data_IF_077911558314
#
_entry.id   IF_077911558314
#
_cell.length_a   1.000
_cell.length_b   1.000
_cell.length_c   1.000
_cell.angle_alpha   90.00
_cell.angle_beta   90.00
_cell.angle_gamma   90.00
#
_symmetry.space_group_name_H-M   'P 1'
#
loop_
_entity.id
_entity.type
_entity.pdbx_description
1 polymer ?
#
# COMPACT_ATOMS: atom_id res chain seq x y z
N UNK A 1 4.33 6.40 0.87
CA UNK A 1 5.03 5.22 0.22
C UNK A 1 4.54 3.96 0.76
N UNK A 2 4.66 3.42 1.49
CA UNK A 2 4.22 1.85 1.96
C UNK A 2 3.70 1.07 0.70
N UNK A 3 2.20 2.13 0.73
CA UNK A 3 0.75 1.67 0.33
C UNK A 3 0.67 1.71 -1.54
N UNK A 4 1.94 2.83 -2.01
CA UNK A 4 1.82 3.13 -3.08
C UNK A 4 2.93 1.83 -3.48
N UNK A 5 3.64 1.70 -2.59
CA UNK A 5 5.22 0.78 -3.04
C UNK A 5 4.61 -1.10 -3.34
N UNK A 6 3.36 -1.09 -2.69
CA UNK A 6 2.38 -2.30 -2.69
C UNK A 6 1.56 -2.01 -3.64
N UNK A 7 0.74 -0.93 -4.16
CA UNK A 7 -0.03 -0.93 -5.32
C UNK A 7 0.75 -1.10 -6.29
N UNK A 8 1.85 -0.80 -6.72
CA UNK A 8 2.87 -1.22 -8.05
C UNK A 8 3.12 -2.30 -8.17
N UNK A 9 3.34 -3.39 -6.96
CA UNK A 9 3.19 -5.06 -6.96
C UNK A 9 2.56 -5.71 -8.27
N UNK A 10 2.93 -6.33 -9.09
CA UNK A 10 2.08 -6.62 -9.84
C UNK A 10 0.59 -8.06 -9.34
N UNK A 11 1.48 -8.50 -8.36
CA UNK A 11 0.72 -9.83 -6.70
C UNK A 11 0.01 -9.02 -6.40
N UNK A 12 -1.22 -9.79 -6.05
CA UNK A 12 -2.57 -9.55 -4.81
C UNK A 12 -1.83 -9.97 -3.60
N UNK A 13 -2.12 -8.51 -2.62
CA UNK A 13 -1.81 -8.99 -1.19
C UNK A 13 -2.10 -10.42 -0.75
N UNK A 14 -1.19 -11.29 -0.17
CA UNK A 14 -2.01 -12.76 0.49
C UNK A 14 -3.09 -11.99 1.14
N UNK A 15 -4.07 -12.62 1.29
CA UNK A 15 -5.00 -12.46 2.29
C UNK A 15 -5.54 -12.79 3.85
N UNK A 16 -4.13 -12.69 4.10
CA UNK A 16 -3.75 -13.10 5.61
C UNK A 16 -4.76 -12.02 6.89
N UNK A 17 -5.30 -12.53 7.79
CA UNK A 17 -5.66 -11.96 9.15
C UNK A 17 -4.56 -11.14 9.24
N UNK A 18 -4.85 -9.43 9.50
CA UNK A 18 -4.03 -8.92 9.86
C UNK A 18 -4.45 -7.97 11.69
N UNK A 19 -3.55 -8.33 12.78
CA UNK A 19 -4.08 -8.05 13.67
C UNK A 19 -4.31 -6.86 14.10
N UNK A 20 -5.49 -6.49 14.32
CA UNK A 20 -6.01 -5.03 14.91
C UNK A 20 -5.40 -4.48 16.27
N UNK A 21 -4.23 -4.63 16.50
CA UNK A 21 -3.48 -4.38 17.98
C UNK A 21 -3.56 -3.09 18.27
N UNK A 22 -3.55 -2.64 16.98
CA UNK A 22 -3.08 -0.61 17.28
C UNK A 22 -4.48 0.00 17.62
N UNK A 23 -3.83 0.77 18.72
CA UNK A 23 -4.71 1.49 19.54
C UNK A 23 -4.92 2.94 18.82
N UNK A 24 -3.88 2.82 17.34
CA UNK A 24 -4.59 4.24 16.46
C UNK A 24 -5.72 3.98 15.78
N UNK A 25 -6.39 4.78 15.85
CA UNK A 25 -7.62 4.66 14.95
C UNK A 25 -7.05 5.85 14.24
N UNK A 26 -7.08 5.83 12.70
CA UNK A 26 -6.80 6.65 11.79
C UNK A 26 -7.89 7.02 10.74
N UNK A 27 -8.33 8.27 10.77
CA UNK A 27 -9.43 8.47 9.61
C UNK A 27 -8.27 8.86 8.20
N UNK A 28 -9.56 8.11 6.84
CA UNK A 28 -8.78 7.96 5.64
C UNK A 28 -8.79 9.84 5.16
N UNK A 29 -9.01 10.82 5.61
CA UNK A 29 -8.79 12.32 5.38
C UNK A 29 -7.34 12.50 6.29
N UNK A 30 -6.99 11.85 7.34
CA UNK A 30 -5.86 11.94 8.11
C UNK A 30 -4.84 11.21 7.43
N UNK A 31 -5.20 9.86 7.00
CA UNK A 31 -4.17 8.95 6.35
C UNK A 31 -3.23 9.64 4.59
N UNK A 32 -4.67 10.30 3.73
CA UNK A 32 -4.36 10.50 2.84
C UNK A 32 -4.02 12.14 2.13
N UNK A 33 -4.42 12.55 3.66
CA UNK A 33 -4.30 14.55 3.24
C UNK A 33 -4.54 15.01 2.00
N UNK A 34 -4.34 15.73 1.63
CA UNK A 34 -4.89 16.27 -0.13
C UNK A 34 -4.60 15.19 -1.15
N UNK A 35 -3.77 13.96 -1.15
CA UNK A 35 -3.61 12.70 -1.80
C UNK A 35 -4.92 11.99 -1.64
N UNK A 36 -5.32 11.89 -0.88
CA UNK A 36 -6.60 10.99 -0.10
C UNK A 36 -7.77 10.52 -1.23
N UNK A 37 -8.06 11.70 -2.40
CA UNK A 37 -8.88 10.96 -3.30
C UNK A 37 -8.25 10.61 -4.55
N UNK A 38 -6.49 10.61 -4.96
CA UNK A 38 -5.63 10.08 -5.85
C UNK A 38 -5.46 8.43 -4.99
N UNK A 39 -5.42 8.36 -3.79
CA UNK A 39 -5.09 7.17 -3.29
C UNK A 39 -6.34 5.89 -3.19
N UNK A 40 -7.46 6.71 -2.93
CA UNK A 40 -8.49 5.93 -3.60
C UNK A 40 -9.09 5.42 -4.76
N UNK A 41 -8.18 6.42 -5.34
CA UNK A 41 -8.98 5.57 -7.21
C UNK A 41 -8.25 5.19 -7.25
N UNK A 42 -7.06 4.93 -7.39
CA UNK A 42 -5.60 4.06 -7.22
C UNK A 42 -5.84 2.52 -6.42
N UNK A 43 -6.45 2.61 -5.21
CA UNK A 43 -7.05 1.41 -4.42
C UNK A 43 -8.07 0.77 -5.55
N UNK A 44 -9.10 1.64 -6.22
CA UNK A 44 -10.22 1.40 -6.42
C UNK A 44 -10.16 0.37 -7.89
N UNK A 45 -9.06 0.78 -9.00
CA UNK A 45 -8.67 0.44 -9.85
C UNK A 45 -7.58 -0.78 -9.70
N UNK A 46 -7.08 -0.63 -8.69
CA UNK A 46 -6.48 -1.63 -8.21
C UNK A 46 -7.14 -3.34 -7.99
N UNK A 47 -8.29 -2.90 -7.20
CA UNK A 47 -9.52 -4.10 -6.96
C UNK A 47 -10.05 -4.43 -8.63
N UNK A 48 -10.78 -3.50 -9.08
CA UNK A 48 -10.99 -4.03 -10.77
C UNK A 48 -10.15 -4.47 -11.02
N UNK A 49 -8.84 -4.29 -11.41
CA UNK A 49 -8.20 -5.35 -12.03
C UNK A 49 -8.19 -6.93 -11.82
N UNK A 50 -7.95 -6.68 -9.84
CA UNK A 50 -7.95 -8.13 -9.65
C UNK A 50 -9.38 -8.56 -9.69
N UNK A 51 -10.61 -8.32 -9.99
CA UNK A 51 -11.78 -8.45 -9.87
C UNK A 51 -12.04 -8.86 -8.47
N UNK A 52 -12.34 -7.73 -7.76
CA UNK A 52 -12.25 -7.64 -6.10
C UNK A 52 -13.47 -7.20 -5.87
N UNK A 53 -14.25 -6.37 -6.32
CA UNK A 53 -15.06 -5.04 -6.10
C UNK A 53 -14.39 -4.17 -5.98
N UNK A 54 -15.70 -2.93 -5.56
CA UNK A 54 -15.03 -1.67 -5.12
C UNK A 54 -16.12 -1.36 -3.83
N UNK A 55 -16.80 -2.22 -2.98
CA UNK A 55 -17.36 -1.89 -2.08
C UNK A 55 -16.75 -1.45 -0.96
N UNK A 56 -17.65 -0.68 0.22
CA UNK A 56 -16.63 -0.08 0.86
C UNK A 56 -15.87 -0.91 1.97
N UNK A 57 -16.12 -2.42 2.20
CA UNK A 57 -15.51 -3.44 3.19
C UNK A 57 -14.66 -3.94 2.56
N UNK A 58 -14.22 -4.04 1.01
CA UNK A 58 -13.92 -4.71 0.11
C UNK A 58 -12.61 -3.62 -0.07
N UNK A 59 -12.88 -2.42 0.10
CA UNK A 59 -11.59 -1.45 0.04
C UNK A 59 -10.74 -1.24 1.28
N UNK A 60 -11.79 -1.43 2.44
CA UNK A 60 -11.08 -1.30 3.82
C UNK A 60 -10.10 -2.13 3.73
N UNK A 61 -10.59 -3.45 3.77
CA UNK A 61 -10.14 -5.11 3.29
C UNK A 61 -8.67 -5.02 2.94
N UNK A 62 -8.94 -4.08 1.31
CA UNK A 62 -7.24 -4.38 0.78
C UNK A 62 -6.56 -2.97 0.82
N UNK A 63 -6.84 -1.96 1.59
CA UNK A 63 -6.23 -1.09 2.32
C UNK A 63 -5.44 -1.44 2.93
N UNK A 64 -6.02 -1.91 4.06
CA UNK A 64 -5.14 -2.30 5.12
C UNK A 64 -3.79 -3.74 4.71
N UNK A 65 -4.81 -4.85 3.83
CA UNK A 65 -3.34 -5.96 3.01
C UNK A 65 -2.21 -4.93 2.23
N UNK A 66 -2.48 -4.68 1.56
CA UNK A 66 -1.90 -3.33 0.68
C UNK A 66 -0.59 -2.25 1.92
N UNK A 67 -1.24 -1.96 2.79
CA UNK A 67 -0.28 -0.91 3.82
C UNK A 67 0.63 -1.43 4.33
N UNK A 68 0.08 -2.81 5.10
CA UNK A 68 0.62 -4.09 5.37
C UNK A 68 2.15 -4.16 4.27
N UNK A 69 1.54 -4.73 3.57
CA UNK A 69 2.69 -5.46 2.55
C UNK A 69 3.45 -4.16 2.29
N UNK A 70 3.38 -3.30 2.17
CA UNK A 70 4.35 -2.14 1.67
C UNK A 70 5.14 -1.87 2.89
N UNK A 71 4.62 -1.86 4.25
CA UNK A 71 5.44 -1.34 5.18
C UNK A 71 6.89 -2.54 5.37
N UNK A 72 6.05 -3.60 5.05
CA UNK A 72 6.46 -5.25 5.68
C UNK A 72 8.00 -4.78 4.29
N UNK A 73 7.93 -4.48 2.96
CA UNK A 73 8.53 -4.54 1.88
C UNK A 73 9.67 -3.27 2.55
N UNK A 74 9.62 -2.18 2.68
CA UNK A 74 9.86 -0.66 3.19
C UNK A 74 10.90 -1.46 4.56
N UNK A 75 10.43 -1.90 5.61
CA UNK A 75 10.83 -2.05 6.77
C UNK A 75 11.99 -3.07 6.74
N UNK A 76 12.01 -4.08 5.79
CA UNK A 76 12.67 -5.41 5.63
C UNK A 76 13.72 -5.49 4.70
N UNK A 77 13.73 -4.13 4.07
CA UNK A 77 14.91 -3.88 3.09
C UNK A 77 16.22 -3.06 3.64
N UNK A 78 17.32 -4.32 4.25
CA UNK A 78 18.53 -3.61 4.69
C UNK A 78 19.04 -2.32 4.17
N UNK A 79 18.31 -2.50 2.54
CA UNK A 79 19.43 -1.28 1.90
C UNK A 79 18.59 0.12 1.99
N UNK A 80 16.94 0.20 2.89
CA UNK A 80 16.61 1.20 2.62
C UNK A 80 16.79 2.05 4.20
N UNK A 81 18.24 2.76 3.91
CA UNK A 81 18.52 3.20 5.34
C UNK A 81 18.54 5.04 5.39
N UNK A 82 18.24 5.72 4.04
CA UNK A 82 18.13 7.01 3.80
C UNK A 82 17.19 7.37 3.13
N UNK A 83 16.36 9.02 3.17
CA UNK A 83 15.34 9.11 2.54
C UNK A 83 15.60 8.92 0.85
N UNK A 84 16.75 9.08 0.25
CA UNK A 84 17.29 8.92 -0.86
C UNK A 84 17.23 7.17 -1.58
N UNK A 85 16.97 6.67 -0.99
CA UNK A 85 16.86 4.98 -0.89
C UNK A 85 15.47 5.07 -1.21
N UNK A 86 14.34 5.58 -0.89
CA UNK A 86 12.79 5.71 -1.35
C UNK A 86 13.11 6.42 -2.79
N UNK A 87 13.61 8.03 -2.99
CA UNK A 87 13.41 8.51 -3.95
C UNK A 87 13.47 7.36 -5.17
N UNK A 88 15.25 6.58 -4.90
CA UNK A 88 15.65 6.05 -6.24
C UNK A 88 14.47 4.40 -6.35
N UNK A 89 14.02 4.25 -5.08
CA UNK A 89 12.50 3.14 -5.34
C UNK A 89 11.50 3.99 -6.23
N UNK A 90 11.48 5.12 -6.26
CA UNK A 90 9.99 5.50 -6.87
C UNK A 90 10.62 5.91 -8.10
N UNK A 91 12.04 6.11 -9.01
CA UNK A 91 12.53 6.38 -10.32
C UNK A 91 12.99 5.32 -10.95
N UNK A 92 12.86 4.36 -9.92
CA UNK A 92 13.62 3.01 -10.60
C UNK A 92 12.88 1.95 -10.74
N UNK A 93 11.37 1.58 -10.76
CA UNK A 93 10.48 0.69 -10.34
C UNK A 93 10.71 -0.47 -10.89
N UNK A 94 11.85 -0.57 -12.18
CA UNK A 94 12.28 -1.96 -12.60
C UNK A 94 13.07 -2.84 -11.58
N UNK A 95 13.95 -2.11 -10.39
CA UNK A 95 14.72 -3.00 -9.42
C UNK A 95 14.10 -3.28 -8.07
N UNK A 96 12.83 -3.05 -8.46
CA UNK A 96 11.72 -3.49 -7.40
C UNK A 96 10.74 -5.17 -7.62
N UNK A 97 11.64 -5.62 -9.34
CA UNK A 97 11.00 -6.73 -9.50
C UNK A 97 11.52 -7.84 -9.06
N UNK A 98 13.16 -8.23 -8.45
CA UNK A 98 14.11 -8.73 -8.05
C UNK A 98 13.91 -9.07 -6.76
#
# INVERSE_FOLDING_TARGET
WGFCRSLAEPSIPSPVPIPSDSNVELTWDVFGGDMADILIIALKQRCDRDNLGTEKDTLAKQFRLHLHRGIGYLAGDPNLKKIENLIAIALSPEKLRN
#
